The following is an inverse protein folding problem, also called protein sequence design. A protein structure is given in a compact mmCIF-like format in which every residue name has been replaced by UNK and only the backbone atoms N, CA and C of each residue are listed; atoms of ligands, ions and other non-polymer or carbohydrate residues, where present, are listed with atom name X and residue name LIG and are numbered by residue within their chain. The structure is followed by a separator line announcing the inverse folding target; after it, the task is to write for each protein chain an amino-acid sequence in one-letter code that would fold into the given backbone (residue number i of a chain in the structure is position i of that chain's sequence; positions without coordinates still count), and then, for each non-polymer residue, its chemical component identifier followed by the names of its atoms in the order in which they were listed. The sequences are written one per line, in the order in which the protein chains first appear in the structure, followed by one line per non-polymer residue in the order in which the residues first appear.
data_IF_166837143409
#
_entry.id   IF_166837143409
#
_cell.length_a   1.000
_cell.length_b   1.000
_cell.length_c   1.000
_cell.angle_alpha   90.00
_cell.angle_beta   90.00
_cell.angle_gamma   90.00
#
_symmetry.space_group_name_H-M   'P 1'
#
loop_
_entity.id
_entity.type
_entity.pdbx_description
1 polymer ?
#
# COMPACT_ATOMS: atom_id res chain seq x y z
N UNK A 1 1.78 -4.57 37.36
CA UNK A 1 1.61 -3.47 37.96
C UNK A 1 2.22 -2.84 36.25
N UNK A 2 1.36 -1.61 35.64
CA UNK A 2 1.95 -0.92 34.94
C UNK A 2 3.07 -0.10 35.29
N UNK A 3 4.66 -0.17 34.78
CA UNK A 3 5.18 0.91 35.24
C UNK A 3 4.82 1.86 34.24
N UNK A 4 4.60 2.81 34.76
CA UNK A 4 4.45 4.18 34.68
C UNK A 4 5.57 4.61 34.50
N UNK A 5 6.14 4.82 33.09
CA UNK A 5 7.33 5.65 32.39
C UNK A 5 7.06 6.80 32.35
N UNK A 6 7.93 7.33 33.13
CA UNK A 6 7.66 8.95 33.08
C UNK A 6 8.35 9.35 31.97
N UNK A 7 7.90 10.17 31.64
CA UNK A 7 8.69 11.52 30.33
C UNK A 7 9.42 12.01 30.66
N UNK A 8 10.15 11.77 31.61
CA UNK A 8 11.66 12.28 31.83
C UNK A 8 12.26 10.96 31.57
N UNK A 9 12.03 9.82 31.28
CA UNK A 9 12.39 8.42 31.20
C UNK A 9 13.20 8.08 29.56
N UNK A 10 11.72 8.86 28.81
CA UNK A 10 12.18 8.88 27.33
C UNK A 10 13.41 9.66 27.09
N UNK A 11 13.77 10.92 27.70
CA UNK A 11 15.15 11.44 26.88
C UNK A 11 16.41 10.61 27.87
N UNK A 12 16.01 9.41 28.14
CA UNK A 12 17.14 8.60 28.92
C UNK A 12 17.85 7.77 27.70
N UNK A 13 18.79 6.74 28.29
CA UNK A 13 19.90 6.00 27.67
C UNK A 13 19.61 5.33 26.37
N UNK A 14 17.70 4.61 26.81
CA UNK A 14 16.97 3.76 25.66
C UNK A 14 16.49 4.55 24.61
N UNK A 15 16.35 5.86 24.53
CA UNK A 15 15.64 7.20 23.87
C UNK A 15 16.98 7.43 22.30
N UNK A 16 18.61 7.67 23.16
CA UNK A 16 19.10 7.43 22.79
C UNK A 16 19.97 6.74 21.68
N UNK A 17 20.09 4.93 22.23
CA UNK A 17 20.16 3.91 22.01
C UNK A 17 19.25 3.61 20.68
N UNK A 18 18.06 3.88 20.61
CA UNK A 18 16.87 4.10 19.77
C UNK A 18 17.30 5.16 18.63
N UNK A 19 17.95 6.28 18.81
CA UNK A 19 18.21 7.32 17.59
C UNK A 19 19.91 6.47 16.73
N UNK A 20 20.61 5.84 18.06
CA UNK A 20 21.52 5.95 17.54
C UNK A 20 21.18 4.21 16.25
N UNK A 21 20.59 3.14 16.93
CA UNK A 21 20.26 1.97 15.68
C UNK A 21 19.67 2.50 14.48
N UNK A 22 18.78 3.50 14.67
CA UNK A 22 18.29 4.27 13.65
C UNK A 22 19.14 4.71 12.35
N UNK A 23 20.22 5.58 13.08
CA UNK A 23 21.05 5.86 12.10
C UNK A 23 21.90 5.04 11.36
N UNK A 24 21.45 3.72 11.82
CA UNK A 24 22.59 2.50 10.66
C UNK A 24 21.19 1.65 10.33
N UNK A 25 20.01 2.46 9.91
CA UNK A 25 19.14 1.94 9.40
C UNK A 25 18.39 0.19 9.81
N UNK A 26 18.89 0.36 11.37
CA UNK A 26 17.91 -0.57 12.10
C UNK A 26 17.19 -0.14 12.32
N UNK A 27 15.44 0.46 11.91
CA UNK A 27 14.84 0.53 13.05
C UNK A 27 13.94 0.10 13.81
N UNK A 28 14.60 0.14 15.25
CA UNK A 28 13.79 -0.12 16.00
C UNK A 28 12.79 -0.27 16.81
N UNK A 29 11.76 -0.22 15.71
CA UNK A 29 10.28 -0.30 15.73
C UNK A 29 9.85 -0.95 16.77
N UNK A 30 9.96 -2.10 17.16
CA UNK A 30 9.33 -3.02 17.97
C UNK A 30 9.20 -2.54 18.87
N UNK A 31 10.72 -1.72 19.85
CA UNK A 31 11.06 -1.08 20.88
C UNK A 31 9.90 -0.25 20.94
N UNK A 32 9.99 1.12 19.60
CA UNK A 32 9.43 1.82 20.00
C UNK A 32 7.72 1.73 19.96
N UNK A 33 7.40 0.30 19.47
CA UNK A 33 5.76 0.01 19.48
C UNK A 33 5.60 -0.18 21.11
N UNK A 34 6.37 -0.54 22.06
CA UNK A 34 6.63 -1.17 23.24
C UNK A 34 6.77 -0.16 24.20
N UNK A 35 7.43 1.04 23.93
CA UNK A 35 7.44 2.34 24.46
C UNK A 35 5.99 3.03 24.42
N UNK A 36 5.44 3.02 23.35
CA UNK A 36 3.67 3.11 22.95
C UNK A 36 2.72 2.37 23.31
N UNK A 37 2.77 1.06 24.41
CA UNK A 37 2.14 -0.01 25.10
C UNK A 37 1.46 -0.28 23.56
N UNK A 38 2.22 -0.59 22.56
CA UNK A 38 1.42 -1.24 21.63
C UNK A 38 2.02 -2.57 21.05
N UNK A 39 1.33 -3.52 20.90
CA UNK A 39 1.95 -5.14 20.37
C UNK A 39 1.75 -5.00 19.30
N UNK A 40 2.92 -5.10 18.26
CA UNK A 40 2.57 -5.24 17.23
C UNK A 40 2.13 -6.19 16.31
N UNK A 41 0.81 -6.02 15.06
CA UNK A 41 0.22 -7.33 14.60
C UNK A 41 1.61 -8.02 13.67
N UNK A 42 0.93 -9.29 13.32
CA UNK A 42 1.98 -10.33 12.73
C UNK A 42 2.15 -9.64 11.15
N UNK A 43 1.41 -8.94 10.59
CA UNK A 43 1.13 -7.92 9.47
C UNK A 43 2.41 -6.89 9.48
N UNK A 44 2.26 -6.08 10.67
CA UNK A 44 3.49 -4.91 10.74
C UNK A 44 4.65 -5.32 11.07
N UNK A 45 4.85 -6.46 11.66
CA UNK A 45 6.37 -7.21 12.12
C UNK A 45 6.96 -7.98 10.84
N UNK A 46 5.88 -8.00 10.03
CA UNK A 46 6.64 -8.35 8.24
C UNK A 46 7.04 -7.33 7.87
N UNK A 47 6.32 -6.19 7.43
CA UNK A 47 7.12 -4.79 7.32
C UNK A 47 7.88 -4.23 8.04
N UNK A 48 7.88 -4.40 9.42
CA UNK A 48 9.70 -3.44 9.86
C UNK A 48 10.49 -4.43 9.43
N UNK A 49 10.55 -6.05 8.93
CA UNK A 49 10.79 -7.06 9.24
C UNK A 49 12.11 -7.00 7.64
N UNK A 50 11.08 -6.35 6.44
CA UNK A 50 11.48 -6.12 5.43
C UNK A 50 12.06 -4.77 5.00
N UNK A 51 11.35 -3.73 5.82
CA UNK A 51 12.64 -2.37 5.92
C UNK A 51 13.61 -2.63 6.47
N UNK A 52 14.05 -2.82 7.75
CA UNK A 52 15.03 -3.66 8.44
C UNK A 52 16.18 -4.39 7.26
N UNK A 53 15.53 -4.67 6.45
CA UNK A 53 16.90 -5.83 5.23
C UNK A 53 17.05 -4.75 4.73
N UNK A 54 18.52 -4.63 4.53
CA UNK A 54 19.33 -4.00 3.45
C UNK A 54 19.05 -4.04 2.29
N UNK A 55 19.00 -5.51 2.18
CA UNK A 55 18.50 -5.96 0.75
C UNK A 55 17.28 -5.55 -0.22
N UNK A 56 16.89 -4.86 0.73
CA UNK A 56 15.09 -4.22 -0.13
C UNK A 56 15.23 -2.55 0.37
N UNK A 57 15.42 -1.95 -0.83
CA UNK A 57 15.09 -0.59 -1.50
C UNK A 57 13.47 0.05 -1.38
N UNK A 58 12.47 -1.19 -2.07
CA UNK A 58 11.23 -1.02 -1.97
C UNK A 58 10.27 -1.82 -1.18
N UNK A 59 9.28 -1.19 -0.75
CA UNK A 59 8.20 -2.38 0.25
C UNK A 59 6.98 -2.44 -0.31
N UNK A 60 6.57 -3.20 -0.93
CA UNK A 60 4.90 -3.43 -1.18
C UNK A 60 4.10 -4.26 -0.55
N UNK A 61 3.32 -3.68 0.61
CA UNK A 61 2.50 -4.77 1.55
C UNK A 61 0.99 -4.26 1.26
N UNK A 62 0.85 -5.14 0.25
CA UNK A 62 -1.00 -5.48 0.53
C UNK A 62 -1.44 -5.95 1.75
N UNK A 63 -2.46 -5.11 2.30
CA UNK A 63 -2.69 -5.62 3.60
C UNK A 63 -4.27 -4.90 3.65
N UNK A 64 -5.16 -6.12 4.18
CA UNK A 64 -6.55 -5.63 4.63
C UNK A 64 -6.44 -5.14 5.74
N UNK A 65 -8.03 -4.40 5.43
CA UNK A 65 -8.56 -3.40 6.30
C UNK A 65 -8.29 -3.71 8.15
N UNK A 66 -8.19 -2.75 8.81
CA UNK A 66 -7.68 -2.81 10.20
C UNK A 66 -6.50 -3.59 10.86
N UNK A 67 -5.31 -3.82 9.66
CA UNK A 67 -4.19 -4.22 9.89
C UNK A 67 -3.35 -2.82 10.86
N UNK A 68 -3.79 -1.98 10.87
CA UNK A 68 -2.89 -0.02 11.33
C UNK A 68 -1.67 0.02 10.21
N UNK A 69 -2.38 0.15 9.16
CA UNK A 69 -1.39 0.46 7.79
C UNK A 69 -0.91 1.70 8.34
N UNK A 70 -2.13 2.67 8.50
CA UNK A 70 -1.50 4.12 8.19
C UNK A 70 -0.61 4.45 9.48
N UNK A 71 -0.97 3.47 10.85
CA UNK A 71 -0.57 3.58 11.80
C UNK A 71 0.79 3.31 11.71
N UNK A 72 1.49 1.87 11.06
CA UNK A 72 2.83 1.74 11.47
C UNK A 72 3.61 2.26 10.52
N UNK A 73 3.02 2.85 9.14
CA UNK A 73 3.60 3.62 8.34
C UNK A 73 4.34 4.85 8.68
N UNK A 74 3.48 5.76 9.46
CA UNK A 74 3.67 7.06 10.62
C UNK A 74 4.46 6.69 11.73
N UNK A 75 4.50 5.31 12.25
CA UNK A 75 5.41 5.11 13.46
C UNK A 75 7.14 4.85 12.62
N UNK A 76 6.89 4.13 11.56
CA UNK A 76 8.31 4.06 10.84
C UNK A 76 8.25 5.39 10.54
N UNK A 77 8.02 6.44 9.77
CA UNK A 77 8.14 7.87 9.36
C UNK A 77 8.95 8.49 10.63
N UNK A 78 8.02 8.56 11.56
CA UNK A 78 8.54 9.35 13.04
C UNK A 78 10.31 8.48 13.09
N UNK A 79 10.11 7.40 13.47
CA UNK A 79 11.67 6.66 13.57
C UNK A 79 12.88 7.45 12.95
N UNK A 80 12.52 7.25 11.27
CA UNK A 80 13.35 7.86 10.80
C UNK A 80 13.77 8.98 11.18
N UNK A 81 12.66 10.24 11.28
CA UNK A 81 13.26 11.58 11.76
C UNK A 81 13.46 11.50 13.15
N UNK A 82 13.83 11.07 14.17
CA UNK A 82 14.85 10.82 15.20
C UNK A 82 16.23 10.90 14.80
N UNK A 83 16.61 10.70 13.19
CA UNK A 83 17.75 10.60 12.55
C UNK A 83 18.07 12.05 12.50
N UNK A 84 19.15 12.84 13.10
CA UNK A 84 19.07 14.37 12.97
C UNK A 84 19.72 14.49 11.14
N UNK A 85 18.52 15.87 10.59
CA UNK A 85 18.71 16.02 9.27
C UNK A 85 18.03 15.16 8.43
N UNK A 86 17.50 14.16 8.55
CA UNK A 86 16.50 13.25 7.83
C UNK A 86 15.21 13.89 7.70
N UNK A 87 15.05 13.16 5.66
CA UNK A 87 13.78 14.34 5.01
C UNK A 87 12.90 12.73 5.13
N UNK A 88 11.62 13.38 5.49
CA UNK A 88 10.39 11.85 5.61
C UNK A 88 9.38 12.56 4.36
N UNK A 89 8.51 11.81 3.37
CA UNK A 89 7.71 12.44 2.57
C UNK A 89 6.76 11.17 3.01
N UNK A 90 5.29 11.55 3.66
CA UNK A 90 4.30 10.43 3.28
C UNK A 90 3.40 11.07 2.82
N UNK A 91 2.99 10.50 1.49
CA UNK A 91 1.98 10.67 0.43
C UNK A 91 0.88 10.03 0.80
N UNK A 92 -0.36 10.46 0.26
CA UNK A 92 -1.65 10.13 0.60
C UNK A 92 -2.67 10.36 -0.95
N UNK A 93 -3.25 9.35 -0.84
CA UNK A 93 -4.24 9.61 -2.41
C UNK A 93 -4.28 10.98 -2.71
N UNK A 94 -5.12 11.73 -1.74
CA UNK A 94 -5.38 13.19 -1.62
C UNK A 94 -5.83 13.97 -0.40
N UNK A 95 -5.60 15.59 -0.28
CA UNK A 95 -5.28 16.25 0.72
C UNK A 95 -6.02 15.49 1.85
N UNK A 96 -7.16 14.95 1.95
CA UNK A 96 -7.80 14.87 3.19
C UNK A 96 -7.25 13.63 3.65
N UNK A 97 -7.05 12.74 3.31
CA UNK A 97 -6.30 11.82 3.82
C UNK A 97 -4.94 11.82 4.05
N UNK A 98 -4.04 13.02 3.81
CA UNK A 98 -2.91 13.20 4.57
C UNK A 98 -2.80 13.69 5.79
N UNK A 99 -4.03 14.64 6.03
CA UNK A 99 -4.39 14.96 7.60
C UNK A 99 -4.33 14.06 8.38
N UNK A 100 -5.06 13.07 7.95
CA UNK A 100 -4.73 11.98 9.27
C UNK A 100 -3.29 11.27 9.59
N UNK A 101 -2.71 11.53 8.51
CA UNK A 101 -1.23 11.14 8.78
C UNK A 101 -0.37 12.19 9.80
N UNK A 102 -0.53 13.52 9.04
CA UNK A 102 -0.29 14.81 9.74
C UNK A 102 -0.45 14.59 11.33
N UNK A 103 -1.77 14.55 11.50
CA UNK A 103 -1.76 15.19 13.11
C UNK A 103 -2.06 13.55 13.89
N UNK A 104 -1.48 12.29 13.33
CA UNK A 104 -0.82 11.00 13.92
C UNK A 104 0.29 11.49 14.28
N UNK A 105 1.28 12.37 12.96
CA UNK A 105 3.03 12.65 13.66
C UNK A 105 2.76 13.95 15.02
N UNK A 106 2.10 14.40 14.85
CA UNK A 106 1.46 15.30 15.84
C UNK A 106 1.36 14.76 16.95
N UNK A 107 0.63 13.86 17.50
CA UNK A 107 0.57 12.91 18.47
C UNK A 107 1.68 12.35 18.89
N UNK A 108 2.39 11.42 18.04
CA UNK A 108 3.81 10.97 18.40
C UNK A 108 4.65 12.14 18.82
N UNK A 109 4.96 13.16 18.03
CA UNK A 109 5.94 14.25 18.69
C UNK A 109 5.01 14.40 20.12
N UNK A 110 4.22 14.86 20.62
CA UNK A 110 4.04 14.91 21.90
C UNK A 110 3.91 14.02 22.89
N UNK A 111 3.41 12.83 22.22
CA UNK A 111 3.76 11.49 23.09
C UNK A 111 5.36 11.48 23.93
N UNK A 112 6.19 11.87 22.92
CA UNK A 112 7.71 11.76 22.73
C UNK A 112 8.32 13.29 23.09
N UNK A 113 7.41 13.68 23.80
CA UNK A 113 8.40 15.12 24.09
C UNK A 113 9.39 15.47 22.71
N UNK A 114 9.01 15.68 21.94
CA UNK A 114 9.89 15.96 20.73
C UNK A 114 9.92 17.53 20.84
N UNK A 115 10.86 18.08 20.08
CA UNK A 115 10.94 19.21 20.13
C UNK A 115 11.08 19.95 18.38
N UNK A 116 10.18 20.54 18.42
CA UNK A 116 9.80 21.15 17.14
C UNK A 116 9.99 22.70 16.62
N UNK A 117 10.88 22.70 16.11
CA UNK A 117 11.29 23.80 15.14
C UNK A 117 10.13 24.69 14.53
N UNK A 118 9.40 24.08 13.88
CA UNK A 118 8.19 24.63 12.71
C UNK A 118 7.23 23.71 12.64
N UNK A 119 5.79 23.85 12.95
CA UNK A 119 4.54 22.93 12.70
C UNK A 119 3.97 24.35 11.82
N UNK A 120 3.99 23.76 10.20
CA UNK A 120 3.38 23.93 9.01
C UNK A 120 1.91 23.36 8.95
N UNK A 121 0.82 23.96 9.49
CA UNK A 121 -0.57 23.24 9.24
C UNK A 121 -1.57 23.05 7.83
N UNK A 122 -0.69 23.96 6.99
CA UNK A 122 -1.11 24.39 5.91
C UNK A 122 -0.24 23.90 4.63
N UNK A 123 1.01 23.43 5.00
CA UNK A 123 1.57 22.58 4.37
C UNK A 123 2.16 21.22 4.30
N UNK A 124 1.15 21.08 5.66
CA UNK A 124 1.47 19.35 6.20
C UNK A 124 2.96 19.54 6.38
N UNK A 125 3.71 20.13 6.91
CA UNK A 125 5.09 20.31 7.40
C UNK A 125 5.77 20.12 8.62
N UNK A 126 6.40 19.17 9.15
CA UNK A 126 6.85 19.30 10.69
C UNK A 126 8.35 19.24 10.81
N UNK A 127 9.10 20.30 11.47
CA UNK A 127 10.57 20.41 11.30
C UNK A 127 10.83 19.88 12.16
N UNK A 128 11.47 19.50 12.73
CA UNK A 128 11.81 19.11 14.23
C UNK A 128 13.42 19.76 14.62
N UNK A 129 13.65 20.29 15.87
CA UNK A 129 14.82 20.52 16.49
C UNK A 129 16.49 20.32 16.02
N UNK A 130 16.65 18.98 15.64
CA UNK A 130 17.34 18.21 14.57
C UNK A 130 17.77 18.39 13.61
N UNK A 131 16.64 18.80 13.05
CA UNK A 131 16.83 19.42 11.65
C UNK A 131 16.21 18.47 10.37
N UNK A 132 15.51 17.44 11.31
CA UNK A 132 14.81 16.46 10.67
C UNK A 132 13.38 16.83 10.22
N UNK A 133 12.40 16.83 8.91
CA UNK A 133 11.76 17.15 8.16
C UNK A 133 10.56 16.13 7.96
N UNK A 134 9.47 15.97 8.44
CA UNK A 134 8.21 15.10 8.13
C UNK A 134 7.47 16.23 6.79
N UNK A 135 7.38 16.03 6.10
CA UNK A 135 6.26 16.29 5.16
C UNK A 135 4.77 14.89 5.04
N UNK A 136 4.07 15.75 4.60
CA UNK A 136 2.63 14.83 4.41
C UNK A 136 2.21 15.23 2.60
N UNK A 137 2.13 14.59 1.48
CA UNK A 137 2.13 15.18 0.35
C UNK A 137 0.61 14.35 -0.18
N UNK A 138 0.41 14.93 -1.22
CA UNK A 138 -0.79 13.89 -1.99
C UNK A 138 -0.13 13.49 -3.42
N UNK A 139 -0.92 12.69 -4.12
CA UNK A 139 -0.57 12.38 -5.32
C UNK A 139 -1.06 13.31 -6.61
N UNK A 140 -2.14 13.89 -6.38
CA UNK A 140 -2.27 14.89 -6.99
C UNK A 140 -1.57 16.25 -7.18
N UNK A 141 -0.86 16.17 -5.91
CA UNK A 141 0.03 17.63 -5.93
C UNK A 141 1.58 17.13 -5.76
N UNK A 142 2.09 16.00 -5.96
CA UNK A 142 3.11 15.87 -6.04
C UNK A 142 4.37 17.00 -6.51
N UNK A 143 4.26 17.39 -7.64
CA UNK A 143 4.87 18.63 -8.11
C UNK A 143 5.56 19.59 -6.68
N UNK A 144 5.01 19.65 -5.78
CA UNK A 144 4.79 20.59 -4.26
C UNK A 144 6.18 19.64 -3.41
N UNK A 145 6.38 18.05 -3.87
CA UNK A 145 7.16 17.57 -2.98
C UNK A 145 8.52 16.90 -3.79
N UNK A 146 8.65 17.56 -5.00
CA UNK A 146 10.14 17.29 -6.00
C UNK A 146 10.88 18.37 -5.40
N UNK A 147 12.48 18.19 -5.42
CA UNK A 147 13.20 18.98 -5.66
C UNK A 147 14.06 19.04 -4.54
N UNK A 148 13.42 18.23 -3.75
CA UNK A 148 14.59 17.88 -1.87
C UNK A 148 15.07 16.00 -2.20
N UNK A 149 16.04 15.72 -1.62
CA UNK A 149 16.24 13.85 -1.37
C UNK A 149 15.76 13.77 -0.37
N UNK A 150 15.14 12.85 0.05
CA UNK A 150 14.29 12.17 1.05
C UNK A 150 14.77 10.91 1.55
N UNK A 151 15.10 10.55 2.97
CA UNK A 151 15.44 9.13 3.09
C UNK A 151 14.58 7.61 3.22
N UNK A 152 13.25 8.39 3.50
CA UNK A 152 11.81 7.55 3.22
C UNK A 152 10.58 8.44 2.77
N UNK A 153 10.43 7.91 1.72
CA UNK A 153 8.91 7.94 0.85
C UNK A 153 7.92 6.95 1.25
N UNK A 154 7.07 7.24 1.65
CA UNK A 154 5.36 6.20 2.32
C UNK A 154 4.57 6.68 1.72
N UNK A 155 4.10 5.64 0.52
CA UNK A 155 2.81 5.45 0.12
C UNK A 155 1.40 4.85 0.87
N UNK A 156 0.59 5.68 1.75
CA UNK A 156 -0.18 5.06 2.19
C UNK A 156 -1.83 5.72 1.34
N UNK A 157 -2.06 4.18 1.44
CA UNK A 157 -3.47 3.85 0.53
C UNK A 157 -3.09 4.10 -0.74
N UNK A 158 -1.93 3.74 -1.38
CA UNK A 158 -1.43 3.98 -2.62
C UNK A 158 -2.13 3.24 -3.60
N UNK A 159 -3.03 2.16 -3.36
CA UNK A 159 -4.09 1.71 -4.50
C UNK A 159 -5.34 2.85 -5.02
N UNK A 160 -5.40 3.74 -3.98
CA UNK A 160 -7.01 4.45 -4.28
C UNK A 160 -6.34 5.83 -4.92
N UNK A 161 -5.49 5.63 -5.78
CA UNK A 161 -5.01 6.89 -6.87
C UNK A 161 -3.57 6.24 -7.76
N UNK A 162 -3.77 6.92 -9.11
CA UNK A 162 -3.02 6.33 -10.08
C UNK A 162 -1.51 7.22 -9.56
N UNK A 163 -0.56 6.72 -8.88
CA UNK A 163 0.48 6.98 -8.06
C UNK A 163 1.80 6.66 -9.05
N UNK A 164 1.91 6.29 -10.37
CA UNK A 164 3.06 5.56 -10.70
C UNK A 164 3.99 6.82 -11.48
N UNK A 165 3.42 7.39 -12.10
CA UNK A 165 4.20 8.59 -12.39
C UNK A 165 4.61 9.50 -11.71
N UNK A 166 3.90 9.89 -10.10
CA UNK A 166 3.69 10.56 -9.42
C UNK A 166 5.30 9.70 -8.63
N UNK A 167 5.41 8.32 -8.52
CA UNK A 167 6.91 7.76 -7.63
C UNK A 167 7.38 7.42 -9.31
N UNK A 168 7.52 6.98 -10.10
CA UNK A 168 8.48 6.17 -11.39
C UNK A 168 9.55 8.07 -11.63
N UNK A 169 8.46 8.88 -11.86
CA UNK A 169 9.08 10.11 -12.41
C UNK A 169 9.55 11.19 -11.68
N UNK A 170 8.69 11.10 -11.05
CA UNK A 170 8.72 12.84 -9.80
C UNK A 170 9.72 12.45 -8.48
N UNK A 171 9.12 11.22 -7.70
CA UNK A 171 9.99 11.08 -6.68
C UNK A 171 10.58 9.52 -6.76
N UNK A 172 10.74 8.92 -7.21
CA UNK A 172 12.01 8.07 -7.27
C UNK A 172 13.41 8.23 -7.49
N UNK A 173 13.63 9.96 -8.12
CA UNK A 173 14.71 10.44 -8.68
C UNK A 173 15.26 11.27 -7.26
N UNK A 174 14.31 11.72 -6.18
CA UNK A 174 14.46 11.73 -4.54
C UNK A 174 15.02 10.82 -3.86
N UNK A 175 14.96 9.72 -4.17
CA UNK A 175 15.50 9.44 -3.29
C UNK A 175 17.09 8.52 -3.46
N UNK A 176 17.97 9.69 -3.67
CA UNK A 176 19.61 9.84 -3.79
C UNK A 176 20.45 9.73 -3.19
N UNK A 177 19.63 9.57 -1.51
CA UNK A 177 21.21 8.87 -0.59
C UNK A 177 20.94 7.32 -0.77
N UNK A 178 21.77 7.25 0.40
CA UNK A 178 22.62 5.93 0.38
C UNK A 178 21.36 5.61 1.18
N UNK A 179 21.23 4.14 1.19
CA UNK A 179 20.08 3.44 1.92
C UNK A 179 18.75 3.92 2.04
N UNK A 180 18.36 5.37 1.07
CA UNK A 180 16.76 5.79 0.92
C UNK A 180 16.03 4.99 0.65
N UNK A 181 14.96 4.37 1.08
CA UNK A 181 13.93 3.63 0.96
C UNK A 181 12.38 4.40 0.72
N UNK A 182 11.95 3.54 -0.48
CA UNK A 182 10.24 3.49 -0.08
C UNK A 182 8.99 2.45 0.51
N UNK A 183 8.03 3.00 0.70
CA UNK A 183 7.28 1.34 1.18
C UNK A 183 5.60 2.28 0.46
N UNK A 184 5.03 1.03 -0.03
CA UNK A 184 3.92 1.34 -0.82
C UNK A 184 3.11 0.38 0.20
N UNK A 185 1.57 0.88 0.90
CA UNK A 185 0.55 -0.08 1.93
C UNK A 185 -0.38 0.57 1.31
N UNK A 186 -1.46 -0.54 0.88
CA UNK A 186 -2.65 -0.19 0.79
C UNK A 186 -3.50 -1.55 0.58
N UNK A 187 -4.85 -1.21 0.82
CA UNK A 187 -5.65 -2.87 0.69
C UNK A 187 -5.41 -2.76 -0.96
N UNK A 188 -5.53 -3.83 -1.62
CA UNK A 188 -5.80 -3.96 -2.73
C UNK A 188 -7.37 -3.12 -3.64
N UNK A 189 -6.89 -2.68 -4.94
CA UNK A 189 -7.65 -2.33 -5.66
C UNK A 189 -7.79 -3.18 -7.15
N UNK A 190 -8.13 -4.54 -7.28
CA UNK A 190 -7.99 -5.00 -7.82
C UNK A 190 -6.32 -5.34 -8.75
N UNK A 191 -6.48 -5.77 -9.81
CA UNK A 191 -4.91 -6.02 -10.63
C UNK A 191 -4.51 -4.91 -11.62
N UNK A 192 -5.68 -4.47 -12.23
CA UNK A 192 -5.20 -2.99 -13.24
C UNK A 192 -4.42 -1.85 -13.17
N UNK A 193 -3.87 -1.88 -11.82
CA UNK A 193 -3.17 -0.68 -11.42
C UNK A 193 -1.54 -0.99 -11.03
N UNK A 194 -1.20 0.70 -10.50
CA UNK A 194 0.48 0.46 -10.43
C UNK A 194 0.95 -0.07 -9.02
N UNK A 195 0.17 -0.42 -8.28
CA UNK A 195 0.14 -0.79 -7.33
C UNK A 195 0.35 -2.32 -7.26
N UNK A 196 -0.82 -3.15 -7.84
CA UNK A 196 -0.93 -4.17 -8.23
C UNK A 196 0.59 -4.85 -8.92
N UNK A 197 0.86 -3.90 -9.88
CA UNK A 197 2.33 -3.89 -10.93
C UNK A 197 3.48 -3.87 -9.54
N UNK A 198 3.66 -3.18 -8.87
CA UNK A 198 4.50 -2.58 -8.09
C UNK A 198 4.90 -3.92 -6.64
N UNK A 199 3.52 -4.41 -6.65
CA UNK A 199 3.41 -5.96 -5.90
C UNK A 199 4.25 -7.11 -6.55
N UNK A 200 3.53 -6.84 -7.68
CA UNK A 200 4.41 -8.31 -8.64
C UNK A 200 5.47 -8.16 -8.53
N UNK A 201 6.72 -7.02 -8.34
CA UNK A 201 7.57 -6.68 -9.03
C UNK A 201 8.89 -7.51 -7.25
N UNK A 202 8.06 -7.84 -6.36
CA UNK A 202 8.63 -8.51 -5.03
C UNK A 202 8.69 -9.99 -5.16
N UNK A 203 8.03 -10.48 -6.55
CA UNK A 203 8.12 -11.52 -6.49
C UNK A 203 8.93 -11.97 -8.40
N UNK A 204 9.60 -10.87 -8.30
CA UNK A 204 10.26 -11.21 -9.82
C UNK A 204 11.37 -10.73 -9.70
N UNK A 205 12.51 -11.95 -10.24
CA UNK A 205 13.54 -11.82 -9.78
C UNK A 205 14.52 -10.53 -10.85
N UNK A 206 13.51 -10.22 -11.70
CA UNK A 206 14.36 -8.89 -11.80
C UNK A 206 14.72 -7.64 -11.24
N UNK A 207 13.76 -7.25 -9.81
CA UNK A 207 13.35 -6.75 -8.59
C UNK A 207 14.26 -6.90 -8.04
N UNK A 208 15.32 -7.31 -7.90
CA UNK A 208 15.77 -7.89 -6.47
C UNK A 208 16.05 -7.28 -4.94
N UNK A 209 16.08 -5.83 -5.54
CA UNK A 209 15.47 -4.36 -4.11
C UNK A 209 14.47 -4.59 -3.85
N UNK A 210 13.08 -5.28 -4.54
CA UNK A 210 11.51 -5.15 -4.05
C UNK A 210 11.49 -6.52 -3.10
N UNK A 211 10.25 -5.88 -2.33
CA UNK A 211 9.97 -7.13 -1.47
C UNK A 211 8.22 -6.61 -1.13
N UNK A 212 7.60 -7.63 -1.51
CA UNK A 212 6.34 -8.03 -1.33
C UNK A 212 5.86 -8.93 -0.19
N UNK A 213 4.73 -7.92 0.61
CA UNK A 213 3.77 -8.80 1.72
C UNK A 213 2.62 -8.59 1.61
N UNK A 214 1.89 -10.16 1.60
CA UNK A 214 0.46 -9.81 1.76
C UNK A 214 -0.07 -10.44 3.10
N UNK A 215 -1.05 -9.58 3.97
CA UNK A 215 -1.88 -9.87 5.32
C UNK A 215 -3.14 -9.39 4.91
N UNK A 216 -3.55 -10.71 5.05
CA UNK A 216 -5.48 -10.90 5.33
C UNK A 216 -5.74 -11.16 6.94
N UNK A 217 -7.06 -10.92 7.45
CA UNK A 217 -7.64 -11.03 8.47
C UNK A 217 -7.14 -11.51 9.50
N UNK A 218 -6.75 -12.68 9.04
CA UNK A 218 -6.40 -13.30 9.74
C UNK A 218 -4.69 -13.33 10.53
N UNK A 219 -4.74 -12.53 10.05
CA UNK A 219 -2.90 -11.66 10.24
C UNK A 219 -3.27 -10.93 11.64
N UNK A 220 -4.60 -10.99 12.43
CA UNK A 220 -5.15 -9.50 12.74
C UNK A 220 -6.02 -10.78 13.77
N UNK A 221 -5.26 -11.10 15.14
CA UNK A 221 -5.84 -12.24 15.84
C UNK A 221 -7.02 -10.96 16.81
N UNK A 222 -7.13 -9.82 17.06
CA UNK A 222 -8.03 -8.99 17.73
C UNK A 222 -9.19 -9.01 16.59
N UNK A 223 -9.30 -9.35 15.62
CA UNK A 223 -10.87 -9.17 14.86
C UNK A 223 -11.49 -10.52 15.22
N UNK A 224 -12.70 -10.05 15.70
CA UNK A 224 -13.96 -11.37 16.52
C UNK A 224 -13.99 -11.83 15.13
N UNK A 225 -14.72 -13.39 15.71
CA UNK A 225 -15.26 -14.58 14.26
C UNK A 225 -16.69 -13.80 14.20
N UNK A 226 -17.50 -12.94 14.94
CA UNK A 226 -18.50 -12.39 14.56
C UNK A 226 -18.40 -11.43 13.45
N UNK A 227 -17.40 -10.33 14.04
CA UNK A 227 -17.66 -9.26 13.23
C UNK A 227 -17.45 -9.66 11.74
N UNK A 228 -16.24 -10.74 10.84
CA UNK A 228 -15.93 -11.44 10.00
C UNK A 228 -17.18 -12.31 9.46
N UNK A 229 -18.01 -12.76 10.32
CA UNK A 229 -19.44 -13.50 9.64
C UNK A 229 -20.15 -12.60 9.18
N UNK A 230 -20.29 -11.09 9.83
CA UNK A 230 -21.32 -9.96 9.67
C UNK A 230 -20.64 -9.66 8.39
N UNK A 231 -19.40 -9.48 7.86
CA UNK A 231 -18.92 -9.08 7.40
C UNK A 231 -19.12 -9.64 5.70
N UNK A 232 -18.71 -10.84 5.74
CA UNK A 232 -19.25 -11.84 4.88
C UNK A 232 -20.72 -12.16 4.48
N UNK A 233 -21.18 -11.32 5.51
CA UNK A 233 -22.72 -11.40 5.08
C UNK A 233 -23.46 -10.89 4.69
N UNK A 234 -22.68 -8.96 4.53
CA UNK A 234 -22.86 -7.47 4.34
C UNK A 234 -22.46 -7.22 2.93
N UNK A 235 -21.17 -8.50 2.11
CA UNK A 235 -20.42 -7.31 1.47
C UNK A 235 -20.41 -9.02 0.36
N UNK A 236 -20.47 -8.83 -0.68
CA UNK A 236 -20.18 -9.63 -2.00
C UNK A 236 -18.96 -10.74 -1.36
N UNK A 237 -18.10 -12.13 -2.40
CA UNK A 237 -17.39 -12.57 -1.99
C UNK A 237 -16.18 -11.56 -2.72
N UNK A 238 -16.46 -11.32 -3.83
CA UNK A 238 -15.04 -10.58 -4.12
C UNK A 238 -14.71 -9.26 -3.37
N UNK A 239 -15.59 -8.18 -2.61
CA UNK A 239 -15.57 -7.53 -2.05
C UNK A 239 -14.78 -7.97 -0.50
N UNK A 240 -15.36 -9.22 0.09
CA UNK A 240 -14.99 -9.88 0.97
C UNK A 240 -13.26 -10.19 0.45
N UNK A 241 -13.06 -10.88 -0.62
CA UNK A 241 -12.12 -10.98 -0.41
C UNK A 241 -10.95 -9.87 -0.74
N UNK A 242 -11.18 -8.64 -1.36
CA UNK A 242 -10.27 -7.81 -2.04
C UNK A 242 -9.94 -6.88 -0.41
N UNK A 243 -10.92 -6.48 0.42
CA UNK A 243 -11.31 -5.86 1.94
C UNK A 243 -10.57 -6.91 3.11
N UNK A 244 -11.06 -7.78 2.75
CA UNK A 244 -10.03 -9.10 4.53
C UNK A 244 -9.63 -9.88 3.64
N UNK A 245 -9.27 -10.34 2.64
CA UNK A 245 -8.19 -10.89 2.32
C UNK A 245 -7.04 -10.70 1.51
N UNK A 246 -7.00 -8.97 1.08
CA UNK A 246 -5.95 -8.41 0.50
C UNK A 246 -5.51 -9.63 -0.58
N UNK A 247 -6.91 -9.73 -1.72
CA UNK A 247 -7.00 -10.51 -2.87
C UNK A 247 -6.78 -9.48 -3.69
N UNK A 248 -6.16 -9.36 -4.70
CA UNK A 248 -5.79 -8.38 -6.30
C UNK A 248 -7.27 -8.99 -7.13
N UNK A 249 -7.65 -9.83 -7.32
CA UNK A 249 -8.33 -10.80 -8.24
C UNK A 249 -9.62 -10.12 -8.40
N UNK A 250 -9.93 -9.35 -7.35
CA UNK A 250 -11.35 -8.43 -7.47
C UNK A 250 -11.38 -7.67 -8.80
N UNK A 251 -11.87 -7.14 -9.42
CA UNK A 251 -12.26 -6.63 -10.73
C UNK A 251 -13.45 -5.73 -9.92
N UNK A 252 -13.11 -4.32 -9.91
CA UNK A 252 -14.17 -3.32 -9.41
C UNK A 252 -14.89 -3.42 -11.05
N UNK A 253 -15.95 -3.23 -11.32
CA UNK A 253 -16.83 -2.98 -12.59
C UNK A 253 -17.31 -4.21 -13.42
N UNK A 254 -16.77 -6.14 -12.42
CA UNK A 254 -17.39 -7.12 -13.07
C UNK A 254 -18.50 -7.07 -13.17
N UNK A 255 -19.28 -7.03 -14.25
CA UNK A 255 -20.53 -7.76 -14.47
C UNK A 255 -20.65 -9.24 -13.84
N UNK A 256 -19.65 -10.07 -14.71
CA UNK A 256 -20.32 -11.38 -14.48
C UNK A 256 -18.89 -11.64 -13.60
N UNK A 257 -19.33 -12.60 -12.57
CA UNK A 257 -18.10 -13.64 -11.80
C UNK A 257 -18.25 -14.94 -12.72
N UNK A 258 -16.64 -15.46 -13.05
CA UNK A 258 -16.50 -17.16 -13.58
C UNK A 258 -15.50 -17.56 -12.86
N UNK A 259 -15.89 -18.58 -12.91
CA UNK A 259 -14.24 -19.25 -12.24
C UNK A 259 -13.58 -19.69 -13.77
N UNK A 260 -12.43 -19.12 -13.59
CA UNK A 260 -11.82 -19.42 -14.99
C UNK A 260 -11.45 -20.72 -15.44
N UNK A 261 -10.95 -21.72 -14.41
CA UNK A 261 -10.81 -23.08 -14.30
C UNK A 261 -11.93 -23.89 -15.06
N UNK A 262 -13.26 -23.78 -14.71
CA UNK A 262 -14.39 -24.39 -15.31
C UNK A 262 -14.57 -23.87 -16.57
N UNK A 263 -14.71 -22.47 -16.58
CA UNK A 263 -15.17 -21.68 -17.66
C UNK A 263 -14.09 -21.26 -18.76
N UNK A 264 -13.26 -21.52 -18.23
CA UNK A 264 -11.46 -21.04 -19.80
C UNK A 264 -11.41 -22.78 -20.12
N UNK A 265 -11.27 -22.87 -21.04
CA UNK A 265 -10.81 -24.00 -21.90
C UNK A 265 -10.08 -23.79 -23.28
N UNK A 266 -9.09 -24.79 -23.36
CA UNK A 266 -8.49 -24.65 -24.87
C UNK A 266 -9.08 -25.43 -25.34
N UNK A 267 -9.65 -25.40 -25.97
CA UNK A 267 -10.67 -25.96 -26.77
C UNK A 267 -9.98 -25.85 -28.48
N UNK A 268 -9.08 -26.23 -28.86
CA UNK A 268 -8.53 -26.93 -30.28
C UNK A 268 -9.82 -27.09 -31.18
N UNK A 269 -11.07 -27.98 -30.63
CA UNK A 269 -11.66 -28.94 -31.38
C UNK A 269 -13.52 -28.27 -31.02
N UNK A 270 -13.55 -27.08 -30.73
CA UNK A 270 -14.74 -26.28 -30.60
C UNK A 270 -15.18 -26.60 -32.36
N UNK A 271 -16.44 -27.32 -32.53
CA UNK A 271 -17.21 -27.20 -33.38
C UNK A 271 -18.03 -26.47 -33.87
N UNK A 272 -17.91 -25.42 -34.60
CA UNK A 272 -18.83 -23.89 -34.63
C UNK A 272 -19.84 -23.91 -35.42
N UNK A 273 -19.88 -25.15 -36.77
CA UNK A 273 -20.59 -25.33 -37.76
C UNK A 273 -22.17 -25.33 -37.54
N UNK A 274 -22.54 -25.66 -36.20
CA UNK A 274 -23.78 -25.57 -35.52
C UNK A 274 -24.13 -24.48 -35.37
N UNK A 275 -23.45 -24.13 -34.63
CA UNK A 275 -23.53 -22.47 -33.86
C UNK A 275 -23.98 -21.31 -34.82
N UNK A 276 -24.89 -20.47 -34.03
CA UNK A 276 -24.96 -19.08 -34.37
C UNK A 276 -23.71 -18.31 -34.07
N UNK A 277 -22.86 -17.68 -35.26
CA UNK A 277 -22.03 -16.62 -34.55
C UNK A 277 -22.46 -15.24 -34.60
N UNK A 278 -21.70 -14.56 -33.34
CA UNK A 278 -22.51 -12.55 -33.57
C UNK A 278 -20.96 -12.40 -33.19
N UNK A 279 -20.88 -11.05 -33.86
CA UNK A 279 -19.70 -10.11 -33.03
C UNK A 279 -20.64 -8.47 -33.18
N UNK A 280 -19.58 -8.19 -31.78
CA UNK A 280 -20.05 -7.05 -31.13
C UNK A 280 -19.04 -6.20 -31.04
N UNK A 281 -18.91 -5.30 -31.73
CA UNK A 281 -17.87 -3.86 -31.82
C UNK A 281 -18.34 -2.53 -30.63
N UNK A 282 -18.08 -2.05 -30.01
CA UNK A 282 -17.75 -0.97 -28.90
C UNK A 282 -16.79 -0.21 -29.30
N UNK A 283 -17.03 1.32 -29.88
CA UNK A 283 -15.52 1.94 -30.27
C UNK A 283 -15.79 3.12 -29.01
N UNK A 284 -14.60 2.74 -28.60
CA UNK A 284 -14.09 3.91 -27.15
C UNK A 284 -13.33 4.93 -27.87
N UNK A 285 -13.63 6.42 -27.20
CA UNK A 285 -12.48 7.88 -27.90
C UNK A 285 -11.95 7.78 -26.96
N UNK A 286 -12.35 8.16 -25.19
CA UNK A 286 -11.54 7.85 -24.29
C UNK A 286 -11.43 6.47 -23.45
N UNK A 287 -12.50 5.42 -23.82
CA UNK A 287 -12.39 4.00 -23.35
C UNK A 287 -11.87 3.23 -24.20
N UNK A 288 -11.11 2.41 -24.31
CA UNK A 288 -10.36 1.39 -24.80
C UNK A 288 -11.93 0.85 -25.69
N UNK A 289 -11.50 0.55 -27.25
CA UNK A 289 -12.11 -0.02 -28.13
C UNK A 289 -12.21 -1.51 -27.83
N UNK A 290 -13.62 -1.97 -27.54
CA UNK A 290 -13.42 -3.51 -27.62
C UNK A 290 -14.07 -4.26 -28.68
N UNK A 291 -13.74 -5.34 -29.01
CA UNK A 291 -14.49 -6.67 -30.32
C UNK A 291 -14.16 -7.60 -29.38
N UNK A 292 -15.58 -8.27 -29.95
CA UNK A 292 -15.89 -9.39 -29.30
C UNK A 292 -16.35 -10.54 -30.66
N UNK A 293 -16.35 -11.42 -30.42
CA UNK A 293 -16.95 -12.99 -31.08
C UNK A 293 -17.23 -13.90 -30.19
N UNK A 294 -18.69 -14.18 -30.11
CA UNK A 294 -19.07 -15.02 -29.41
C UNK A 294 -19.72 -16.06 -30.17
N UNK A 295 -20.27 -17.38 -29.82
CA UNK A 295 -20.81 -18.74 -30.86
C UNK A 295 -22.04 -18.87 -29.68
N UNK A 296 -23.31 -18.85 -30.51
CA UNK A 296 -24.23 -19.90 -28.92
C UNK A 296 -24.04 -20.86 -29.27
N UNK A 297 -23.94 -21.81 -28.62
CA UNK A 297 -24.77 -23.24 -28.75
C UNK A 297 -26.23 -23.80 -28.46
N UNK A 298 -26.91 -23.72 -29.52
CA UNK A 298 -28.25 -23.91 -29.11
C UNK A 298 -28.79 -25.09 -28.43
N UNK A 299 -28.20 -26.65 -28.97
CA UNK A 299 -27.68 -28.01 -28.50
C UNK A 299 -27.64 -27.66 -26.54
N UNK A 300 -26.74 -27.02 -26.63
CA UNK A 300 -26.20 -27.45 -24.94
C UNK A 300 -26.57 -25.93 -24.51
N UNK A 301 -27.26 -25.00 -24.84
CA UNK A 301 -27.72 -23.33 -24.23
C UNK A 301 -26.23 -23.03 -23.75
N UNK A 302 -25.83 -22.79 -24.36
CA UNK A 302 -24.07 -21.96 -23.97
C UNK A 302 -23.41 -20.95 -24.84
N UNK A 303 -22.91 -19.49 -24.36
CA UNK A 303 -22.25 -18.94 -24.74
C UNK A 303 -20.85 -19.19 -24.79
N UNK A 304 -20.21 -19.31 -26.13
CA UNK A 304 -18.49 -19.29 -25.98
C UNK A 304 -18.16 -17.91 -26.68
N UNK A 305 -16.79 -17.30 -25.99
CA UNK A 305 -16.33 -16.37 -26.39
C UNK A 305 -15.36 -16.74 -27.40
N UNK A 306 -15.24 -16.79 -28.32
CA UNK A 306 -13.79 -16.95 -29.55
C UNK A 306 -12.85 -16.24 -29.69
N UNK A 307 -13.25 -15.21 -29.81
CA UNK A 307 -11.96 -13.90 -29.52
C UNK A 307 -12.52 -12.77 -29.11
N UNK A 308 -11.32 -11.87 -28.83
CA UNK A 308 -11.57 -10.87 -28.07
C UNK A 308 -10.41 -9.99 -28.43
N UNK A 309 -10.79 -8.35 -28.87
CA UNK A 309 -9.65 -7.77 -28.84
C UNK A 309 -10.21 -5.93 -28.17
N UNK A 310 -9.15 -5.86 -27.30
CA UNK A 310 -9.06 -4.94 -26.50
C UNK A 310 -8.37 -3.85 -26.96
N UNK A 311 -8.43 -2.50 -27.71
CA UNK A 311 -7.44 -1.06 -27.70
C UNK A 311 -7.29 -1.00 -26.69
N UNK A 312 -6.11 -0.72 -25.80
CA UNK A 312 -6.12 0.23 -24.73
C UNK A 312 -5.05 1.55 -24.75
N UNK A 313 -4.55 1.76 -26.34
CA UNK A 313 -4.04 2.81 -26.29
C UNK A 313 -3.97 4.34 -25.27
#
# INVERSE_FOLDING_TARGET
MAVEISRADIRSEEFLELQSEARFLKLPVSEYLDLLGVTPLPSQVAIINAINNNKYRFVCAAVSRRQGKTYIANIIGQLVSLVPGSNILIMSPNYSLSQISFDLQRNLIKHFDLEVAKDNAKDKVIELTNGSTVRMGSVNQVDSCVGRSYDLIIFDEAALADGRDAFNVALRPTLDKDNSKAIFISTPRGRNNWFAEFFDRGFNDEFPEWCSIRATYKDNPRMSAMDIAEAKKSMSDAEFRQEYEADFNTYEGQIWNFNHEECVTNNEALDITSMDVFAGLDVGYRDPTAFCVIAYDWDNEQYHILAEYLDAE
#
